data_IF_846835013304
#
_entry.id   IF_846835013304
#
_cell.length_a   1.000
_cell.length_b   1.000
_cell.length_c   1.000
_cell.angle_alpha   90.00
_cell.angle_beta   90.00
_cell.angle_gamma   90.00
#
_symmetry.space_group_name_H-M   'P 1'
#
loop_
_entity.id
_entity.type
_entity.pdbx_description
1 polymer ?
#
# COMPACT_ATOMS: atom_id res chain seq x y z
N UNK A 1 14.04 5.24 -4.80
CA UNK A 1 13.13 6.24 -5.94
C UNK A 1 14.07 7.50 -6.43
N UNK A 2 13.92 7.21 -7.38
CA UNK A 2 14.69 8.79 -8.52
C UNK A 2 13.66 8.84 -9.00
N UNK A 3 13.39 10.94 -8.95
CA UNK A 3 13.10 11.28 -9.55
C UNK A 3 13.02 12.04 -10.23
N UNK A 4 12.21 12.48 -11.29
CA UNK A 4 12.91 13.03 -12.98
C UNK A 4 11.98 14.61 -13.04
N UNK A 5 12.66 16.01 -12.77
CA UNK A 5 12.76 16.75 -13.24
C UNK A 5 12.78 17.00 -14.99
N UNK A 6 11.61 17.70 -15.51
CA UNK A 6 11.91 18.21 -16.73
C UNK A 6 11.51 19.58 -16.89
N UNK A 7 11.51 20.68 -17.75
CA UNK A 7 11.64 21.59 -17.95
C UNK A 7 11.49 21.97 -20.04
N UNK A 8 10.24 22.78 -19.57
CA UNK A 8 9.61 23.20 -21.74
C UNK A 8 9.20 24.57 -21.46
N UNK A 9 9.83 25.38 -22.00
CA UNK A 9 9.19 27.04 -22.39
C UNK A 9 8.33 27.00 -24.11
N UNK A 10 7.43 27.63 -24.01
CA UNK A 10 6.32 27.43 -25.03
C UNK A 10 7.19 29.48 -25.22
N UNK A 11 7.04 29.34 -26.49
CA UNK A 11 8.08 30.66 -27.16
C UNK A 11 6.85 31.52 -27.96
N UNK A 12 6.44 32.49 -28.03
CA UNK A 12 6.56 32.99 -28.85
C UNK A 12 7.36 34.32 -29.29
N UNK A 13 8.12 34.28 -29.65
CA UNK A 13 9.16 34.84 -30.50
C UNK A 13 9.78 36.30 -29.71
N UNK A 14 10.31 36.31 -28.33
CA UNK A 14 11.03 37.37 -27.81
C UNK A 14 11.85 36.60 -26.69
N UNK A 15 13.37 37.06 -26.89
CA UNK A 15 14.42 36.45 -26.29
C UNK A 15 14.36 36.36 -24.54
N UNK A 16 13.35 36.30 -23.73
CA UNK A 16 13.98 35.90 -22.30
C UNK A 16 14.52 35.07 -21.94
N UNK A 17 15.90 35.66 -21.46
CA UNK A 17 17.28 35.22 -21.27
C UNK A 17 17.31 33.73 -20.67
N UNK A 18 16.15 33.05 -19.65
CA UNK A 18 16.29 31.71 -19.38
C UNK A 18 14.79 30.69 -19.84
N UNK A 19 15.67 30.03 -19.53
CA UNK A 19 15.18 28.48 -19.95
C UNK A 19 15.00 27.99 -18.87
N UNK A 20 14.30 28.38 -17.77
CA UNK A 20 13.84 27.77 -16.60
C UNK A 20 14.87 26.86 -16.13
N UNK A 21 16.53 27.00 -16.34
CA UNK A 21 17.60 26.25 -15.37
C UNK A 21 18.57 26.92 -15.45
N UNK A 22 18.97 28.05 -16.12
CA UNK A 22 19.82 28.65 -16.33
C UNK A 22 20.48 29.33 -15.46
N UNK A 23 19.20 29.93 -14.25
CA UNK A 23 19.89 30.79 -13.19
C UNK A 23 19.38 30.08 -11.54
N UNK A 24 20.09 28.74 -11.04
CA UNK A 24 19.91 27.97 -10.03
C UNK A 24 19.74 26.45 -10.63
N UNK A 25 19.16 25.66 -9.37
CA UNK A 25 19.71 24.26 -9.38
C UNK A 25 18.19 23.72 -9.89
N UNK A 26 18.42 22.87 -11.18
CA UNK A 26 17.22 22.29 -11.61
C UNK A 26 17.60 20.69 -12.00
N UNK A 27 17.36 20.03 -10.94
CA UNK A 27 18.11 18.46 -10.89
C UNK A 27 17.05 17.79 -10.16
N UNK A 28 17.55 16.41 -10.60
CA UNK A 28 16.71 15.41 -10.29
C UNK A 28 16.98 15.07 -8.55
N UNK A 29 15.95 14.86 -7.68
CA UNK A 29 16.70 14.18 -6.36
C UNK A 29 17.01 15.71 -5.83
N UNK A 30 16.49 17.35 -6.03
CA UNK A 30 16.68 18.49 -5.49
C UNK A 30 15.64 19.10 -5.71
N UNK A 31 15.00 20.15 -4.88
CA UNK A 31 14.11 21.04 -4.72
C UNK A 31 14.71 21.90 -5.83
N UNK A 32 13.61 22.59 -6.75
CA UNK A 32 13.76 23.54 -7.63
C UNK A 32 13.67 24.66 -7.32
N UNK A 33 15.17 25.38 -7.64
CA UNK A 33 15.77 26.93 -6.60
C UNK A 33 16.38 27.34 -7.53
N UNK A 34 15.36 28.33 -8.87
CA UNK A 34 15.69 28.97 -9.89
C UNK A 34 15.36 30.57 -9.78
N UNK A 35 15.91 31.36 -10.94
CA UNK A 35 15.28 32.44 -11.12
C UNK A 35 14.75 32.12 -12.65
N UNK A 36 13.54 32.92 -13.50
CA UNK A 36 13.22 33.39 -14.03
C UNK A 36 12.97 34.68 -15.00
N UNK A 37 12.83 34.94 -15.95
CA UNK A 37 12.37 35.93 -16.78
C UNK A 37 11.29 35.42 -17.98
N UNK A 38 10.36 35.71 -17.66
CA UNK A 38 9.32 35.89 -18.66
C UNK A 38 8.68 37.30 -19.27
N UNK A 39 8.17 36.93 -20.83
CA UNK A 39 7.41 37.80 -20.99
C UNK A 39 6.26 38.34 -21.32
N UNK A 40 5.58 39.09 -21.80
CA UNK A 40 3.90 39.01 -21.67
C UNK A 40 4.16 38.15 -23.38
N UNK A 41 2.87 37.01 -22.97
CA UNK A 41 2.91 35.87 -23.73
C UNK A 41 3.76 34.52 -23.57
N UNK A 42 4.63 34.56 -23.03
CA UNK A 42 5.34 33.24 -22.20
C UNK A 42 5.15 32.66 -21.73
N UNK A 43 5.01 31.25 -21.23
CA UNK A 43 5.12 30.51 -19.86
C UNK A 43 6.09 29.82 -19.72
N UNK A 44 6.92 28.99 -18.48
CA UNK A 44 7.61 28.18 -18.79
C UNK A 44 7.01 27.38 -17.67
N UNK A 45 6.78 25.75 -17.94
CA UNK A 45 6.52 24.22 -17.01
C UNK A 45 7.35 23.47 -16.71
N UNK A 46 7.54 23.71 -15.70
CA UNK A 46 8.64 22.58 -14.49
C UNK A 46 7.33 21.47 -14.42
N UNK A 47 8.03 19.94 -15.11
CA UNK A 47 7.37 18.43 -15.01
C UNK A 47 8.00 18.07 -14.06
N UNK A 48 7.68 17.98 -13.10
CA UNK A 48 7.90 16.62 -11.71
C UNK A 48 7.70 15.34 -11.78
N UNK A 49 8.21 14.75 -11.83
CA UNK A 49 7.67 13.14 -11.88
C UNK A 49 8.14 12.30 -10.36
N UNK A 50 7.78 11.78 -9.33
CA UNK A 50 8.06 11.03 -8.45
C UNK A 50 7.38 9.22 -8.59
N UNK A 51 8.66 8.60 -7.58
CA UNK A 51 7.95 7.01 -7.20
C UNK A 51 7.61 7.33 -6.11
N UNK A 52 6.14 7.19 -5.75
CA UNK A 52 5.20 7.28 -4.15
C UNK A 52 6.65 5.54 -3.70
N UNK A 53 6.28 5.92 -2.23
CA UNK A 53 7.06 4.93 -1.82
C UNK A 53 6.00 3.50 -1.60
N UNK A 54 6.86 2.73 -1.42
CA UNK A 54 6.51 1.21 -1.54
C UNK A 54 5.23 0.96 0.02
N UNK A 55 5.29 1.42 0.85
CA UNK A 55 4.90 1.23 2.07
C UNK A 55 4.18 2.74 2.18
N UNK A 56 3.88 3.25 1.17
CA UNK A 56 3.13 4.93 1.79
C UNK A 56 1.21 3.87 1.85
N UNK A 57 1.05 4.77 3.17
CA UNK A 57 -0.36 4.18 3.50
C UNK A 57 -1.42 5.83 3.55
N UNK A 58 -1.13 6.83 2.75
CA UNK A 58 -1.71 8.13 3.00
C UNK A 58 -1.93 8.84 2.13
N UNK A 59 -2.37 10.36 2.56
CA UNK A 59 -2.68 10.98 1.59
C UNK A 59 -0.99 12.27 1.48
N UNK A 60 -0.46 11.94 0.25
CA UNK A 60 0.28 13.29 -0.37
C UNK A 60 -0.40 14.57 -0.38
N UNK A 61 0.07 15.17 0.46
CA UNK A 61 -0.21 17.11 0.91
C UNK A 61 0.66 17.29 -0.43
N UNK A 62 0.21 18.38 -1.14
CA UNK A 62 1.65 19.06 -1.83
C UNK A 62 0.65 20.63 -1.98
N UNK A 63 0.96 21.86 -0.98
CA UNK A 63 0.30 22.71 -1.10
C UNK A 63 -1.24 22.59 -0.71
N UNK A 64 -1.88 23.12 -2.02
CA UNK A 64 -3.91 23.03 -2.14
C UNK A 64 -3.54 21.55 -2.92
N UNK A 65 -3.31 21.06 -3.33
CA UNK A 65 -3.30 19.62 -3.63
C UNK A 65 -3.11 18.60 -3.01
N UNK A 66 -4.17 17.94 -2.79
CA UNK A 66 -4.36 16.40 -2.21
C UNK A 66 -3.98 15.53 -3.37
N UNK A 67 -3.39 14.03 -3.18
CA UNK A 67 -3.27 13.21 -3.91
C UNK A 67 -3.65 11.60 -3.07
N UNK A 68 -4.68 11.31 -3.12
CA UNK A 68 -5.39 10.16 -2.24
C UNK A 68 -4.93 8.52 -2.98
N UNK A 69 -4.46 8.06 -1.88
CA UNK A 69 -3.94 6.99 -1.97
C UNK A 69 -5.23 6.01 -2.97
N UNK A 70 -4.84 4.61 -3.38
CA UNK A 70 -5.87 3.59 -4.01
C UNK A 70 -6.12 2.98 -3.04
N UNK A 71 -7.42 2.22 -2.90
CA UNK A 71 -7.86 1.42 -1.87
C UNK A 71 -7.15 0.25 -1.68
N UNK A 72 -7.04 -0.56 -0.94
CA UNK A 72 -7.09 -1.67 -0.38
C UNK A 72 -8.74 -2.43 -0.34
N UNK A 73 -8.65 -3.52 -0.66
CA UNK A 73 -9.78 -4.66 -0.61
C UNK A 73 -9.01 -6.07 0.11
N UNK A 74 -9.61 -6.65 1.03
CA UNK A 74 -9.36 -7.83 1.58
C UNK A 74 -10.37 -8.95 1.50
N UNK A 75 -9.96 -9.99 0.74
CA UNK A 75 -10.75 -11.15 0.71
C UNK A 75 -10.54 -12.16 1.47
N UNK A 76 -11.36 -12.80 2.01
CA UNK A 76 -11.19 -13.61 3.15
C UNK A 76 -11.35 -14.87 3.01
N UNK A 77 -10.87 -15.97 3.04
CA UNK A 77 -10.78 -17.67 3.15
C UNK A 77 -11.39 -18.17 4.09
N UNK A 78 -11.77 -19.58 4.70
CA UNK A 78 -11.03 -19.76 5.68
C UNK A 78 -11.86 -21.27 5.18
N UNK A 79 -10.83 -22.25 4.87
CA UNK A 79 -11.48 -23.90 4.57
C UNK A 79 -10.18 -25.02 5.80
N UNK A 80 -10.96 -26.04 5.67
CA UNK A 80 -10.66 -27.44 6.25
C UNK A 80 -10.34 -28.30 5.44
N UNK A 81 -9.09 -29.21 5.70
CA UNK A 81 -8.64 -30.39 5.33
C UNK A 81 -9.81 -31.87 5.48
N UNK A 82 -10.65 -31.24 6.25
CA UNK A 82 -10.94 -32.68 6.83
C UNK A 82 -13.07 -31.79 6.84
N UNK A 83 -13.41 -32.92 6.30
CA UNK A 83 -15.16 -33.11 6.29
C UNK A 83 -15.87 -33.51 7.15
N UNK A 84 -15.02 -34.64 7.67
CA UNK A 84 -15.13 -35.56 9.18
C UNK A 84 -14.22 -35.37 10.59
N UNK A 85 -14.48 -35.52 11.29
CA UNK A 85 -13.59 -35.67 12.39
C UNK A 85 -14.11 -36.55 13.46
N UNK A 86 -12.24 -37.27 13.75
CA UNK A 86 -12.43 -38.15 14.99
C UNK A 86 -12.07 -37.69 16.26
N UNK A 87 -12.35 -37.97 17.55
CA UNK A 87 -11.91 -38.10 18.63
C UNK A 87 -10.17 -37.99 18.77
N UNK A 88 -9.75 -36.85 18.89
CA UNK A 88 -8.19 -36.61 19.31
C UNK A 88 -7.39 -37.33 18.05
N UNK A 89 -8.06 -36.72 16.79
CA UNK A 89 -7.40 -36.14 15.92
C UNK A 89 -7.33 -34.76 15.58
N UNK A 90 -5.99 -33.95 14.93
CA UNK A 90 -5.92 -32.97 14.66
C UNK A 90 -6.90 -32.89 13.75
N UNK A 91 -7.87 -31.44 13.18
CA UNK A 91 -7.87 -30.53 12.13
C UNK A 91 -7.48 -29.24 11.82
N UNK A 92 -7.35 -29.62 10.58
CA UNK A 92 -6.31 -28.49 10.08
C UNK A 92 -7.66 -27.15 9.63
N UNK A 93 -7.31 -26.42 9.65
CA UNK A 93 -7.67 -24.62 9.07
C UNK A 93 -6.66 -24.28 8.44
N UNK A 94 -7.06 -23.89 7.06
CA UNK A 94 -6.04 -22.77 6.45
C UNK A 94 -7.51 -21.67 6.35
N UNK A 95 -6.81 -20.21 6.89
CA UNK A 95 -6.99 -18.72 6.78
C UNK A 95 -6.38 -18.01 6.16
N UNK A 96 -7.09 -17.76 4.18
CA UNK A 96 -6.27 -17.21 3.25
C UNK A 96 -7.11 -15.79 3.52
N UNK A 97 -6.17 -14.49 3.71
CA UNK A 97 -6.31 -13.38 3.39
C UNK A 97 -5.34 -12.44 2.92
N UNK A 98 -6.48 -12.21 1.49
CA UNK A 98 -5.53 -11.44 0.07
C UNK A 98 -6.04 -10.13 0.66
N UNK A 99 -5.26 -9.16 -0.46
CA UNK A 99 -5.12 -7.96 -0.82
C UNK A 99 -5.16 -7.74 -2.42
N UNK A 100 -6.31 -7.97 -2.67
CA UNK A 100 -6.22 -8.02 -4.17
C UNK A 100 -6.99 -6.10 -4.37
N UNK A 101 -6.84 -5.33 -3.89
CA UNK A 101 -7.11 -3.85 -3.94
C UNK A 101 -5.24 -3.53 -4.66
N UNK A 102 -5.49 -2.09 -4.69
CA UNK A 102 -4.49 -1.45 -5.45
C UNK A 102 -3.72 -0.69 -4.29
N UNK A 103 -4.29 -0.57 -2.92
CA UNK A 103 -3.76 0.25 -1.69
C UNK A 103 -3.05 -0.88 -0.86
N UNK A 104 -2.22 -0.53 0.02
CA UNK A 104 -1.67 -1.04 1.22
C UNK A 104 -3.03 -1.46 2.20
N UNK A 105 -3.25 -2.46 2.78
CA UNK A 105 -3.65 -2.70 4.09
C UNK A 105 -3.14 -2.45 5.03
N UNK A 106 -2.73 -1.62 6.21
CA UNK A 106 -2.05 -1.22 7.06
C UNK A 106 -2.99 -1.40 8.66
N UNK A 107 -2.19 -1.97 9.61
CA UNK A 107 -2.65 -2.29 10.54
C UNK A 107 -4.26 -2.91 10.91
N UNK A 108 -4.33 -4.36 9.71
CA UNK A 108 -5.46 -4.62 10.04
C UNK A 108 -5.98 -5.35 11.18
N UNK A 109 -6.73 -5.60 12.02
CA UNK A 109 -6.86 -6.89 13.08
C UNK A 109 -7.45 -7.33 12.83
N UNK A 110 -7.08 -8.84 13.22
CA UNK A 110 -7.46 -10.35 12.86
C UNK A 110 -8.35 -11.07 14.02
N UNK A 111 -9.33 -11.22 13.93
CA UNK A 111 -9.59 -11.68 15.13
C UNK A 111 -10.61 -13.22 14.75
N UNK A 112 -10.17 -14.68 15.05
CA UNK A 112 -10.54 -15.59 15.14
C UNK A 112 -10.83 -16.20 16.54
N UNK A 113 -11.34 -16.23 17.16
CA UNK A 113 -12.14 -17.12 18.07
C UNK A 113 -12.66 -18.55 18.75
N UNK A 114 -11.13 -19.13 18.53
CA UNK A 114 -11.05 -21.06 18.54
C UNK A 114 -11.74 -21.52 19.73
N UNK A 115 -11.28 -20.41 21.10
CA UNK A 115 -11.74 -20.91 22.12
C UNK A 115 -13.45 -20.97 21.92
N UNK A 116 -14.13 -19.70 21.41
CA UNK A 116 -15.66 -20.12 21.48
C UNK A 116 -16.32 -21.40 20.79
N UNK A 117 -15.35 -21.94 20.07
CA UNK A 117 -15.78 -23.65 19.00
C UNK A 117 -16.11 -24.34 19.98
N UNK A 118 -17.21 -25.13 20.21
CA UNK A 118 -17.91 -26.33 21.47
C UNK A 118 -18.39 -27.45 20.51
N UNK A 119 -18.49 -28.63 21.47
CA UNK A 119 -18.73 -29.33 20.69
C UNK A 119 -19.86 -30.56 21.89
N UNK A 120 -20.39 -31.38 21.47
CA UNK A 120 -21.04 -32.13 22.75
C UNK A 120 -19.95 -33.44 22.93
N UNK A 121 -20.08 -33.64 23.84
CA UNK A 121 -19.14 -34.40 25.00
C UNK A 121 -19.71 -35.68 25.51
N UNK A 122 -19.55 -36.69 25.58
CA UNK A 122 -20.22 -37.84 25.93
C UNK A 122 -21.01 -38.28 27.12
N UNK A 123 -20.35 -36.95 28.33
CA UNK A 123 -21.04 -37.12 29.16
C UNK A 123 -22.69 -36.27 29.07
N UNK A 124 -22.88 -36.02 27.96
CA UNK A 124 -24.19 -34.95 27.56
C UNK A 124 -24.07 -33.59 27.50
N UNK A 125 -22.88 -33.06 28.15
CA UNK A 125 -22.12 -31.75 28.52
C UNK A 125 -21.65 -31.12 26.99
N UNK A 126 -21.54 -29.48 26.87
CA UNK A 126 -21.08 -29.09 25.83
C UNK A 126 -19.48 -28.65 26.42
N UNK A 127 -18.20 -28.91 25.61
CA UNK A 127 -17.28 -28.14 25.81
C UNK A 127 -16.58 -27.60 24.99
N UNK A 128 -15.47 -26.77 25.00
CA UNK A 128 -14.76 -26.52 24.02
C UNK A 128 -14.55 -28.32 23.05
N UNK A 129 -14.55 -27.41 21.76
CA UNK A 129 -14.08 -28.48 21.11
C UNK A 129 -12.39 -29.09 20.66
N UNK A 130 -11.41 -27.81 20.70
CA UNK A 130 -10.18 -28.03 20.75
C UNK A 130 -9.44 -28.12 22.02
N UNK A 131 -8.79 -28.69 22.68
CA UNK A 131 -8.25 -28.85 24.06
C UNK A 131 -6.56 -28.08 23.43
N UNK A 132 -5.85 -27.93 22.78
CA UNK A 132 -4.88 -27.03 22.38
C UNK A 132 -5.07 -26.67 20.70
N UNK A 133 -4.39 -26.06 20.05
CA UNK A 133 -3.85 -25.50 18.63
C UNK A 133 -2.55 -24.56 19.12
N UNK A 134 -2.19 -24.59 17.66
CA UNK A 134 -1.28 -23.79 16.84
C UNK A 134 -1.17 -22.84 15.98
N UNK A 135 -0.84 -21.65 15.36
CA UNK A 135 -1.24 -21.36 14.42
C UNK A 135 0.52 -20.66 14.18
N UNK A 136 0.32 -21.25 12.73
CA UNK A 136 1.71 -20.86 11.49
C UNK A 136 1.17 -19.78 10.81
N UNK A 137 2.07 -18.71 10.34
CA UNK A 137 1.56 -17.67 9.67
C UNK A 137 2.71 -18.07 8.17
N UNK A 138 2.46 -17.50 7.02
CA UNK A 138 3.57 -17.53 6.15
C UNK A 138 2.90 -16.28 5.46
N UNK A 139 3.56 -15.86 5.35
CA UNK A 139 3.17 -14.12 4.14
C UNK A 139 3.86 -14.41 2.89
N UNK A 140 3.08 -14.13 1.53
CA UNK A 140 3.55 -14.24 0.10
C UNK A 140 3.51 -12.90 -0.52
N UNK A 141 4.05 -12.46 -1.38
CA UNK A 141 3.59 -11.44 -2.28
C UNK A 141 5.47 -10.28 -2.71
N UNK A 142 5.15 -9.54 -3.52
CA UNK A 142 6.25 -8.25 -3.95
C UNK A 142 7.06 -7.82 -2.39
N UNK A 143 5.92 -7.55 -1.76
CA UNK A 143 6.23 -7.01 -0.57
C UNK A 143 6.25 -7.72 0.88
N UNK A 144 6.21 -9.07 0.74
CA UNK A 144 5.92 -10.09 1.83
C UNK A 144 7.37 -9.53 2.96
N UNK A 145 8.27 -8.99 2.41
CA UNK A 145 9.67 -8.72 3.37
C UNK A 145 9.06 -7.81 4.72
N UNK A 146 7.52 -6.79 4.05
CA UNK A 146 7.37 -6.33 5.16
C UNK A 146 6.37 -6.58 6.04
N UNK A 147 5.82 -8.00 5.78
CA UNK A 147 4.73 -8.30 6.89
C UNK A 147 5.00 -9.44 7.63
#
# INVERSE_FOLDING_TARGET
NKFTVAVAKSDPANAGTTDGTKDGDVANDTDIVTSIDIDAGEDVTYTVTGTVRPDAVGDIHYRDTVVIPDGYHLDFDKTTDEAVYEPAQTVTYHLVIENDGKGNAHDIPIVDNLEDITVSLVDGNTGPAYSDWTITSIATGTDSEYV
#
